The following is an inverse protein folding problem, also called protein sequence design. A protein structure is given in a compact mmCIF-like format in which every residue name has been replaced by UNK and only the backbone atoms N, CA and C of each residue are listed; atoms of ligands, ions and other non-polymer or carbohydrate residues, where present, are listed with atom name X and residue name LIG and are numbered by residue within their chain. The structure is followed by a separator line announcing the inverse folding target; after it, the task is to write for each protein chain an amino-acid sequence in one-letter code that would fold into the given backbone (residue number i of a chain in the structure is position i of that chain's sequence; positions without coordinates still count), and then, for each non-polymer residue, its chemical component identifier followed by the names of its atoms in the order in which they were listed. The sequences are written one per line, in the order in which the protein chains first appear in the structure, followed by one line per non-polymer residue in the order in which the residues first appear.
data_IF_467212246732
#
_entry.id   IF_467212246732
#
_cell.length_a   1.000
_cell.length_b   1.000
_cell.length_c   1.000
_cell.angle_alpha   90.00
_cell.angle_beta   90.00
_cell.angle_gamma   90.00
#
_symmetry.space_group_name_H-M   'P 1'
#
loop_
_entity.id
_entity.type
_entity.pdbx_description
1 polymer ?
#
# COMPACT_ATOMS: atom_id res chain seq x y z
N UNK A 1 -0.75 -40.69 13.51
CA UNK A 1 -1.46 -40.19 11.87
C UNK A 1 -2.87 -39.63 12.56
N UNK A 2 -3.03 -39.15 11.43
CA UNK A 2 -4.85 -37.79 11.78
C UNK A 2 -4.82 -36.70 12.52
N UNK A 3 -5.33 -36.02 12.15
CA UNK A 3 -5.95 -35.55 10.45
C UNK A 3 -5.90 -33.70 10.75
N UNK A 4 -5.76 -33.55 9.14
CA UNK A 4 -5.99 -32.04 9.49
C UNK A 4 -7.48 -31.82 8.81
N UNK A 5 -8.10 -31.30 8.64
CA UNK A 5 -9.20 -30.71 8.76
C UNK A 5 -9.11 -29.68 7.44
N UNK A 6 -9.69 -30.04 6.22
CA UNK A 6 -10.50 -29.21 5.12
C UNK A 6 -11.40 -29.08 5.39
N UNK A 7 -10.83 -27.15 4.54
CA UNK A 7 -11.86 -26.60 4.22
C UNK A 7 -12.10 -26.18 2.91
N UNK A 8 -12.97 -27.16 2.18
CA UNK A 8 -13.64 -27.06 0.76
C UNK A 8 -13.63 -25.48 -0.15
N UNK A 9 -12.81 -25.74 -0.65
CA UNK A 9 -13.56 -24.89 -2.02
C UNK A 9 -14.11 -26.00 -3.09
N UNK A 10 -15.26 -26.43 -3.57
CA UNK A 10 -15.69 -26.98 -4.71
C UNK A 10 -15.08 -26.21 -6.19
N UNK A 11 -14.22 -26.95 -7.01
CA UNK A 11 -14.30 -26.62 -8.15
C UNK A 11 -15.46 -25.87 -8.94
N UNK A 12 -15.85 -24.65 -9.54
CA UNK A 12 -16.40 -24.70 -10.42
C UNK A 12 -15.38 -24.89 -11.95
N UNK A 13 -15.58 -25.51 -12.61
CA UNK A 13 -15.82 -25.26 -14.10
C UNK A 13 -15.34 -24.58 -14.73
N UNK A 14 -14.37 -24.60 -16.22
CA UNK A 14 -13.87 -23.24 -16.66
C UNK A 14 -15.19 -23.23 -17.89
N UNK A 15 -15.60 -22.32 -17.64
CA UNK A 15 -16.48 -22.01 -18.49
C UNK A 15 -15.80 -20.99 -19.82
N UNK A 16 -15.16 -21.62 -20.88
CA UNK A 16 -14.46 -20.72 -21.99
C UNK A 16 -15.47 -19.56 -22.43
N UNK A 17 -15.65 -18.72 -21.86
CA UNK A 17 -16.65 -17.50 -22.35
C UNK A 17 -15.77 -16.37 -22.54
N UNK A 18 -15.59 -15.86 -23.91
CA UNK A 18 -14.85 -14.81 -24.31
C UNK A 18 -14.76 -13.57 -23.81
N UNK A 19 -14.36 -12.90 -22.18
CA UNK A 19 -14.63 -11.71 -21.85
C UNK A 19 -14.79 -11.05 -22.71
N UNK A 20 -15.87 -10.44 -22.97
CA UNK A 20 -16.01 -9.29 -23.48
C UNK A 20 -15.61 -7.49 -22.30
N UNK A 21 -15.09 -7.08 -23.13
CA UNK A 21 -14.14 -5.93 -22.36
C UNK A 21 -15.24 -4.87 -22.09
N UNK A 22 -16.02 -5.58 -20.80
CA UNK A 22 -16.77 -4.25 -20.43
C UNK A 22 -16.00 -3.34 -19.65
N UNK A 23 -16.32 -2.00 -20.78
CA UNK A 23 -15.72 -0.82 -19.77
C UNK A 23 -16.43 -1.09 -18.61
N UNK A 24 -16.78 -1.13 -17.60
CA UNK A 24 -17.36 -1.28 -16.46
C UNK A 24 -16.37 -1.05 -15.21
N UNK A 25 -16.22 0.77 -14.39
CA UNK A 25 -14.84 1.18 -13.62
C UNK A 25 -15.31 0.16 -12.23
N UNK A 26 -14.67 -0.83 -12.15
CA UNK A 26 -14.47 -1.43 -10.98
C UNK A 26 -14.24 -0.95 -9.78
N UNK A 27 -14.25 -0.43 -8.86
CA UNK A 27 -13.85 0.69 -8.05
C UNK A 27 -13.40 -0.09 -6.91
N UNK A 28 -12.51 0.28 -5.72
CA UNK A 28 -12.49 -0.55 -4.75
C UNK A 28 -14.01 -0.74 -3.63
N UNK A 29 -14.53 0.35 -4.07
CA UNK A 29 -15.91 0.31 -3.25
C UNK A 29 -17.14 -0.83 -3.66
N UNK A 30 -17.04 -0.85 -4.64
CA UNK A 30 -18.03 -2.21 -5.30
C UNK A 30 -17.30 -3.67 -4.85
N UNK A 31 -15.75 -4.14 -4.94
CA UNK A 31 -15.72 -5.32 -4.53
C UNK A 31 -16.18 -5.56 -2.71
N UNK A 32 -15.79 -4.48 -2.30
CA UNK A 32 -15.82 -4.20 -0.55
C UNK A 32 -17.36 -4.60 -0.95
N UNK A 33 -18.13 -4.22 -1.24
CA UNK A 33 -19.54 -4.21 -0.59
C UNK A 33 -20.31 -5.76 -1.41
N UNK A 34 -19.77 -6.35 -2.20
CA UNK A 34 -20.19 -7.62 -3.04
C UNK A 34 -19.95 -8.93 -2.07
N UNK A 35 -18.61 -8.96 -1.24
CA UNK A 35 -18.57 -10.05 -0.37
C UNK A 35 -18.94 -9.88 1.25
N UNK A 36 -19.97 -8.27 1.23
CA UNK A 36 -20.61 -8.61 2.76
C UNK A 36 -21.99 -9.27 2.80
N UNK A 37 -21.46 -10.43 4.04
CA UNK A 37 -23.10 -10.94 4.58
C UNK A 37 -22.86 -9.99 5.78
N UNK A 38 -24.14 -10.63 6.22
CA UNK A 38 -24.50 -9.22 7.63
C UNK A 38 -23.67 -8.84 8.58
N UNK A 39 -23.13 -7.94 8.11
CA UNK A 39 -21.98 -6.85 8.84
C UNK A 39 -21.96 -7.36 10.66
N UNK A 40 -21.22 -7.80 11.20
CA UNK A 40 -21.21 -8.06 12.53
C UNK A 40 -20.61 -6.86 13.08
N UNK A 41 -21.20 -5.75 14.23
CA UNK A 41 -20.32 -4.45 13.98
C UNK A 41 -18.65 -5.03 14.87
N UNK A 42 -17.85 -4.79 14.30
CA UNK A 42 -16.88 -5.45 15.02
C UNK A 42 -15.49 -5.44 13.40
N UNK A 43 -16.00 -4.93 12.53
CA UNK A 43 -14.71 -4.54 11.88
C UNK A 43 -14.41 -3.41 11.40
N UNK A 44 -13.16 -2.84 12.26
CA UNK A 44 -12.17 -1.95 12.65
C UNK A 44 -11.99 -1.50 10.82
N UNK A 45 -12.10 -0.08 10.72
CA UNK A 45 -11.64 0.62 9.63
C UNK A 45 -10.65 0.27 8.87
N UNK A 46 -10.46 -0.40 7.45
CA UNK A 46 -9.05 -0.44 6.98
C UNK A 46 -7.71 0.73 6.83
N UNK A 47 -6.65 0.63 7.94
CA UNK A 47 -5.76 1.38 7.77
C UNK A 47 -4.72 1.06 6.50
N UNK A 48 -4.05 1.77 5.39
CA UNK A 48 -3.61 2.35 3.95
C UNK A 48 -2.22 2.77 4.60
N UNK A 49 -1.46 2.12 4.04
CA UNK A 49 0.17 2.39 4.17
C UNK A 49 0.91 3.05 2.52
N UNK A 50 1.03 3.97 2.36
CA UNK A 50 1.75 4.46 1.42
C UNK A 50 3.22 4.18 1.00
N UNK A 51 3.46 3.16 0.32
CA UNK A 51 4.74 1.87 -0.20
C UNK A 51 5.41 2.24 -1.27
N UNK A 52 4.63 3.37 -2.23
CA UNK A 52 5.37 3.54 -3.39
C UNK A 52 4.39 4.82 -3.80
N UNK A 53 5.18 5.90 -4.56
CA UNK A 53 4.54 6.80 -5.36
C UNK A 53 4.87 6.83 -6.96
N UNK A 54 4.33 6.70 -7.81
CA UNK A 54 4.40 6.34 -9.36
C UNK A 54 4.60 7.55 -10.06
N UNK A 55 5.24 7.60 -10.95
CA UNK A 55 5.42 8.87 -12.05
C UNK A 55 5.47 8.69 -13.15
N UNK A 56 5.37 9.69 -14.15
CA UNK A 56 5.60 9.62 -15.64
C UNK A 56 6.24 8.48 -16.07
N UNK A 57 5.83 7.29 -16.79
CA UNK A 57 7.33 6.57 -16.85
C UNK A 57 7.64 5.33 -16.00
N UNK A 58 7.00 4.83 -15.12
CA UNK A 58 7.27 4.65 -14.25
C UNK A 58 6.65 2.97 -14.61
N UNK A 59 6.93 1.75 -14.10
CA UNK A 59 6.11 0.50 -14.06
C UNK A 59 6.06 -0.14 -13.01
N UNK A 60 4.98 -0.76 -13.17
CA UNK A 60 4.29 -1.55 -11.63
C UNK A 60 3.94 -2.83 -11.74
N UNK A 61 3.49 -3.70 -11.09
CA UNK A 61 2.91 -4.76 -11.29
C UNK A 61 4.40 -6.01 -11.78
N UNK A 62 5.26 -5.39 -12.00
CA UNK A 62 6.03 -6.73 -12.06
C UNK A 62 7.07 -7.30 -10.95
N UNK A 63 6.96 -6.77 -9.68
CA UNK A 63 7.14 -7.72 -8.43
C UNK A 63 6.49 -8.93 -8.65
N UNK A 64 5.09 -9.17 -8.44
CA UNK A 64 4.41 -9.95 -8.67
C UNK A 64 4.81 -11.23 -9.46
N UNK A 65 5.59 -11.17 -10.58
CA UNK A 65 6.72 -11.68 -11.51
C UNK A 65 7.70 -12.25 -11.19
N UNK A 66 8.25 -11.74 -10.14
CA UNK A 66 9.46 -12.28 -10.15
C UNK A 66 9.64 -12.94 -8.50
N UNK A 67 8.56 -12.27 -7.34
CA UNK A 67 8.70 -12.86 -6.52
C UNK A 67 6.92 -13.23 -6.08
N UNK A 68 7.03 -14.54 -5.35
CA UNK A 68 5.76 -14.96 -5.02
C UNK A 68 5.16 -14.48 -3.68
N UNK A 69 6.00 -13.31 -2.92
CA UNK A 69 5.46 -13.20 -1.54
C UNK A 69 5.70 -12.19 -1.61
N UNK A 70 4.46 -11.04 -2.02
CA UNK A 70 4.10 -9.75 -2.03
C UNK A 70 2.64 -9.24 -1.65
N UNK A 71 2.60 -8.28 -0.52
CA UNK A 71 1.63 -7.83 0.43
C UNK A 71 0.44 -7.54 -0.45
N UNK A 72 -0.67 -7.31 -0.11
CA UNK A 72 -1.74 -7.12 -0.84
C UNK A 72 -2.07 -5.54 -0.92
N UNK A 73 -1.34 -5.26 -2.30
CA UNK A 73 -1.54 -3.98 -2.94
C UNK A 73 -2.54 -2.82 -3.27
N UNK A 74 -2.71 -1.90 -3.29
CA UNK A 74 -3.89 -1.19 -3.70
C UNK A 74 -3.07 -0.14 -4.75
N UNK A 75 -3.67 0.34 -6.18
CA UNK A 75 -3.19 1.54 -6.83
C UNK A 75 -4.12 2.80 -6.60
N UNK A 76 -4.02 4.00 -6.32
CA UNK A 76 -4.97 4.92 -6.36
C UNK A 76 -4.17 5.44 -7.35
N UNK A 77 -5.00 6.02 -8.70
CA UNK A 77 -4.82 6.85 -10.04
C UNK A 77 -5.45 8.00 -9.36
N UNK A 78 -4.72 9.33 -9.78
CA UNK A 78 -5.31 10.37 -9.46
C UNK A 78 -5.16 11.14 -11.03
N UNK A 79 -6.21 10.39 -12.01
CA UNK A 79 -5.89 10.83 -13.31
C UNK A 79 -4.65 10.27 -14.30
N UNK A 80 -4.17 9.73 -13.94
CA UNK A 80 -3.02 8.36 -14.86
C UNK A 80 -3.30 7.97 -15.98
N UNK A 81 -3.15 8.29 -17.13
CA UNK A 81 -2.86 7.35 -18.48
C UNK A 81 -2.28 5.81 -17.97
N UNK A 82 -2.59 4.25 -18.35
CA UNK A 82 -1.73 3.83 -18.22
C UNK A 82 -1.66 2.87 -19.48
N UNK A 83 -0.61 2.10 -19.99
CA UNK A 83 -0.70 1.02 -21.10
C UNK A 83 -0.35 0.09 -20.35
N UNK A 84 -1.56 -0.68 -20.51
CA UNK A 84 -1.43 -2.15 -19.90
C UNK A 84 -1.38 -3.47 -20.34
N UNK A 85 -0.39 -3.88 -19.80
CA UNK A 85 -0.07 -5.54 -20.69
C UNK A 85 -0.15 -6.95 -20.20
N UNK A 86 -0.85 -7.50 -20.66
CA UNK A 86 -1.42 -9.00 -19.80
C UNK A 86 -0.22 -9.31 -19.45
N UNK A 87 -0.28 -10.35 -18.35
CA UNK A 87 0.91 -10.58 -17.71
C UNK A 87 0.93 -11.81 -18.72
N UNK A 88 0.42 -12.77 -19.03
CA UNK A 88 0.88 -14.26 -20.04
C UNK A 88 1.04 -13.86 -21.28
N UNK A 89 0.39 -12.64 -22.09
CA UNK A 89 1.51 -12.38 -23.07
C UNK A 89 2.64 -11.65 -22.80
N UNK A 90 3.24 -10.98 -21.54
CA UNK A 90 4.46 -10.92 -21.56
C UNK A 90 5.36 -11.86 -21.19
N UNK A 91 4.68 -13.03 -20.53
CA UNK A 91 5.72 -14.06 -20.15
C UNK A 91 6.00 -15.10 -21.02
N UNK A 92 4.65 -15.11 -22.31
CA UNK A 92 5.20 -16.14 -23.17
C UNK A 92 6.02 -15.54 -24.79
N UNK A 93 6.18 -14.14 -25.01
CA UNK A 93 7.13 -13.16 -25.70
C UNK A 93 8.23 -12.99 -24.94
N UNK A 94 8.42 -12.74 -23.44
CA UNK A 94 10.01 -12.03 -23.07
C UNK A 94 10.79 -13.06 -22.94
N UNK A 95 11.74 -12.93 -23.64
CA UNK A 95 13.35 -13.19 -23.72
C UNK A 95 13.84 -13.26 -22.84
N UNK A 96 14.40 -14.53 -22.24
CA UNK A 96 15.48 -15.01 -20.70
C UNK A 96 16.34 -13.63 -20.60
N UNK A 97 16.98 -12.96 -21.55
CA UNK A 97 17.80 -11.89 -21.40
C UNK A 97 16.77 -10.77 -20.96
N UNK A 98 15.88 -10.58 -20.80
CA UNK A 98 14.90 -9.27 -20.25
C UNK A 98 14.46 -10.37 -18.98
N UNK A 99 13.87 -11.63 -18.90
CA UNK A 99 13.38 -11.50 -17.48
C UNK A 99 14.62 -11.42 -16.31
N UNK A 100 15.96 -11.81 -16.89
CA UNK A 100 17.45 -12.27 -16.55
C UNK A 100 17.32 -10.08 -15.97
N UNK A 101 17.05 -9.26 -16.34
CA UNK A 101 17.23 -7.99 -16.16
C UNK A 101 15.98 -7.77 -15.18
N UNK A 102 15.00 -8.40 -15.58
CA UNK A 102 13.70 -7.63 -14.90
C UNK A 102 13.90 -8.40 -13.29
N UNK A 103 14.66 -9.50 -13.22
CA UNK A 103 14.96 -10.32 -11.55
C UNK A 103 16.26 -9.19 -11.23
N UNK A 104 16.96 -8.83 -11.45
CA UNK A 104 18.02 -7.84 -11.23
C UNK A 104 17.52 -6.62 -10.80
N UNK A 105 17.03 -5.77 -11.71
CA UNK A 105 16.22 -4.62 -11.07
C UNK A 105 15.41 -4.51 -10.69
N UNK A 106 14.19 -5.32 -10.53
CA UNK A 106 13.35 -5.42 -9.20
C UNK A 106 13.35 -5.65 -7.77
N UNK A 107 13.03 -4.87 -6.72
CA UNK A 107 13.18 -5.12 -5.34
C UNK A 107 11.47 -5.37 -5.28
N UNK A 108 11.57 -6.35 -4.17
CA UNK A 108 10.14 -6.37 -3.29
C UNK A 108 9.45 -5.45 -2.70
N UNK A 109 8.19 -5.83 -2.37
CA UNK A 109 7.95 -4.90 -1.35
C UNK A 109 8.17 -5.45 -0.19
N UNK A 110 8.50 -4.44 0.76
CA UNK A 110 8.41 -4.85 2.18
C UNK A 110 7.01 -5.67 2.78
N UNK A 111 7.35 -6.51 3.42
CA UNK A 111 6.25 -7.52 4.11
C UNK A 111 5.08 -6.86 4.96
N UNK A 112 4.16 -7.43 5.15
CA UNK A 112 3.70 -6.50 6.00
C UNK A 112 3.29 -6.31 7.64
N UNK A 113 4.58 -7.67 8.34
CA UNK A 113 5.33 -7.41 9.52
C UNK A 113 5.93 -6.17 8.80
N UNK A 114 7.14 -5.88 8.37
CA UNK A 114 7.71 -4.83 8.02
C UNK A 114 7.13 -3.76 7.88
N UNK A 115 6.22 -3.49 6.69
CA UNK A 115 5.37 -1.77 6.51
C UNK A 115 4.55 -1.55 7.77
N UNK A 116 3.76 -2.82 8.83
CA UNK A 116 3.60 -2.33 10.09
C UNK A 116 4.22 -1.80 10.74
N UNK A 117 5.60 -2.18 11.09
CA UNK A 117 6.80 -1.86 11.95
C UNK A 117 7.10 -0.21 11.31
N UNK A 118 7.46 0.06 10.15
CA UNK A 118 7.62 1.10 9.79
C UNK A 118 6.70 1.99 9.86
N UNK A 119 5.19 1.57 9.60
CA UNK A 119 4.18 2.44 9.85
C UNK A 119 4.46 3.05 11.51
N UNK A 120 4.43 1.93 12.37
CA UNK A 120 4.47 2.60 13.94
C UNK A 120 5.78 3.16 14.31
N UNK A 121 6.80 2.99 13.78
CA UNK A 121 7.66 3.75 13.75
C UNK A 121 7.91 5.34 13.01
N UNK A 122 6.87 5.53 12.17
CA UNK A 122 6.83 6.80 11.55
C UNK A 122 5.77 7.25 11.96
N UNK A 123 4.68 7.01 13.12
CA UNK A 123 3.88 7.31 13.90
C UNK A 123 4.05 8.27 15.08
N UNK A 124 5.51 6.88 15.75
CA UNK A 124 6.15 7.47 16.97
C UNK A 124 7.12 9.09 16.66
N UNK A 125 7.56 8.73 15.32
CA UNK A 125 8.24 9.77 15.15
C UNK A 125 7.50 11.48 15.22
N UNK A 126 6.50 10.91 14.14
CA UNK A 126 6.09 12.44 13.96
C UNK A 126 5.37 12.58 15.56
N UNK A 127 4.55 11.66 16.12
CA UNK A 127 4.20 12.27 17.76
C UNK A 127 5.40 12.86 18.55
N UNK A 128 6.41 12.32 18.48
CA UNK A 128 7.72 13.08 18.98
C UNK A 128 7.77 14.59 18.58
N UNK A 129 8.41 14.48 17.02
CA UNK A 129 8.19 15.81 16.42
C UNK A 129 7.64 16.77 17.31
N UNK A 130 6.02 16.23 17.11
CA UNK A 130 5.12 17.70 17.40
C UNK A 130 5.52 17.67 18.49
N UNK A 131 5.28 17.21 19.64
CA UNK A 131 5.67 17.41 21.19
C UNK A 131 6.85 17.94 21.38
N UNK A 132 8.08 17.76 20.53
CA UNK A 132 9.04 18.19 20.99
C UNK A 132 9.36 19.91 20.67
N UNK A 133 8.47 20.27 18.78
CA UNK A 133 8.76 21.18 18.54
C UNK A 133 7.46 22.17 19.35
N UNK A 134 6.49 21.74 20.11
CA UNK A 134 5.19 22.19 20.27
C UNK A 134 5.64 23.22 21.98
N UNK A 135 6.73 22.20 22.40
CA UNK A 135 7.43 22.51 23.93
C UNK A 135 8.47 23.66 24.00
N UNK A 136 9.37 23.13 22.39
CA UNK A 136 10.79 24.47 22.42
C UNK A 136 10.10 25.70 21.65
N UNK A 137 8.98 25.65 20.80
CA UNK A 137 8.42 26.87 20.47
C UNK A 137 7.76 27.77 21.69
N UNK A 138 6.86 26.81 22.79
CA UNK A 138 6.37 27.31 24.11
C UNK A 138 7.42 28.19 24.97
N UNK A 139 8.68 27.36 25.20
CA UNK A 139 9.68 27.92 25.80
C UNK A 139 10.11 29.15 25.17
N UNK A 140 10.69 28.87 23.90
CA UNK A 140 11.15 30.67 23.71
C UNK A 140 10.52 31.52 23.64
N UNK A 141 8.71 30.99 23.37
CA UNK A 141 7.96 32.56 23.29
C UNK A 141 8.20 32.75 25.45
N UNK A 142 7.94 32.03 26.33
CA UNK A 142 7.89 32.30 27.26
C UNK A 142 9.44 33.05 28.20
N UNK A 143 10.31 32.53 27.21
CA UNK A 143 12.19 33.07 27.57
C UNK A 143 11.92 34.92 26.78
N UNK A 144 10.93 34.70 25.89
CA UNK A 144 11.54 36.26 25.08
C UNK A 144 10.58 36.82 25.59
N UNK A 145 9.33 36.53 26.88
CA UNK A 145 8.38 37.42 27.29
C UNK A 145 8.89 37.72 28.68
N UNK A 146 9.61 37.19 29.37
CA UNK A 146 10.66 37.15 31.08
C UNK A 146 11.66 38.38 30.68
N UNK A 147 12.00 37.88 29.37
CA UNK A 147 13.36 39.13 28.85
C UNK A 147 12.74 40.76 28.92
N UNK A 148 11.97 40.57 27.68
CA UNK A 148 11.31 41.96 27.69
C UNK A 148 10.23 42.12 28.75
N UNK A 149 9.57 41.47 29.86
CA UNK A 149 9.55 42.28 30.90
C UNK A 149 10.56 42.49 31.99
N UNK A 150 11.75 41.82 31.66
CA UNK A 150 12.90 42.40 32.62
C UNK A 150 13.06 43.78 32.25
N UNK A 151 13.44 44.25 30.81
CA UNK A 151 13.85 45.42 30.00
C UNK A 151 12.61 46.39 30.48
N UNK A 152 11.59 46.27 31.06
CA UNK A 152 10.84 47.31 30.85
C UNK A 152 11.01 47.64 32.66
N UNK A 153 11.79 47.49 33.59
CA UNK A 153 11.98 47.46 34.68
C UNK A 153 13.33 48.47 35.45
N UNK A 154 14.25 48.65 34.25
CA UNK A 154 14.99 49.75 33.98
C UNK A 154 14.46 50.88 33.26
#
# INVERSE_FOLDING_TARGET
MQNLTNIFLSGKEEDDSEEEFVEQRRTFHSDLDTTAGPRLQTEEDPVYAVVQVLQKGDVFGLQDIVYSDQPNLSLISNGAECIMVRKHFYLEYAKEDTLRVLRKETIPYPSQEELQDYLQQKLDWDAYRHMTLSATVYEARSSKVQRLRADSIR
#
